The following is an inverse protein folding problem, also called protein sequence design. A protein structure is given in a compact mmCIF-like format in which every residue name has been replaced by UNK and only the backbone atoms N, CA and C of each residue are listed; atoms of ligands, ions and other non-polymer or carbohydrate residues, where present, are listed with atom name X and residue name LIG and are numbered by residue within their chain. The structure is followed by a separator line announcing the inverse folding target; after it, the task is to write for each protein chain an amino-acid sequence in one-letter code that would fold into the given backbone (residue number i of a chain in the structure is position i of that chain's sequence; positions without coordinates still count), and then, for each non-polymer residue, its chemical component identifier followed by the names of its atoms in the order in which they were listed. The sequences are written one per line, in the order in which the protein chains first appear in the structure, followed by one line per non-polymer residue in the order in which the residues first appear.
data_IF_297933363796
#
_entry.id   IF_297933363796
#
_cell.length_a   1.000
_cell.length_b   1.000
_cell.length_c   1.000
_cell.angle_alpha   90.00
_cell.angle_beta   90.00
_cell.angle_gamma   90.00
#
_symmetry.space_group_name_H-M   'P 1'
#
loop_
_entity.id
_entity.type
_entity.pdbx_description
1 polymer ?
#
# COMPACT_ATOMS: atom_id res chain seq x y z
N UNK A 1 8.78 -5.11 15.40
CA UNK A 1 7.26 -5.56 14.52
C UNK A 1 7.26 -6.84 14.07
N UNK A 2 7.13 -7.42 14.94
CA UNK A 2 6.78 -9.26 14.15
C UNK A 2 5.26 -9.44 14.61
N UNK A 3 4.46 -9.09 13.63
CA UNK A 3 3.21 -9.53 14.36
C UNK A 3 2.11 -9.76 12.60
N UNK A 4 2.61 -9.14 11.96
CA UNK A 4 1.90 -9.08 10.76
C UNK A 4 2.94 -10.05 9.62
N UNK A 5 2.82 -11.50 9.36
CA UNK A 5 3.27 -12.04 8.74
C UNK A 5 4.04 -11.53 7.36
N UNK A 6 4.53 -12.74 6.24
CA UNK A 6 5.20 -11.77 5.24
C UNK A 6 4.10 -11.97 4.23
N UNK A 7 3.15 -11.40 4.64
CA UNK A 7 1.71 -10.74 3.62
C UNK A 7 1.48 -9.64 3.09
N UNK A 8 2.20 -9.11 3.97
CA UNK A 8 2.26 -7.72 3.68
C UNK A 8 3.50 -7.29 3.22
N UNK A 9 3.50 -6.70 2.13
CA UNK A 9 4.90 -6.35 1.27
C UNK A 9 5.03 -5.04 0.61
N UNK A 10 5.68 -4.33 1.30
CA UNK A 10 5.80 -2.65 0.22
C UNK A 10 6.37 -3.27 -0.65
N UNK A 11 5.89 -2.44 -1.55
CA UNK A 11 6.54 -1.80 -2.92
C UNK A 11 7.34 -0.89 -3.13
N UNK A 12 6.88 0.53 -3.16
CA UNK A 12 6.95 1.96 -3.02
C UNK A 12 6.02 2.59 -2.53
N UNK A 13 6.85 3.93 -2.35
CA UNK A 13 5.92 4.94 -2.27
C UNK A 13 6.36 5.68 -2.58
N UNK A 14 5.33 7.30 -2.71
CA UNK A 14 5.06 8.40 -3.64
C UNK A 14 4.82 9.76 -2.73
N UNK A 15 5.86 10.44 -2.51
CA UNK A 15 5.69 11.41 -1.55
C UNK A 15 5.73 12.93 -2.49
N UNK A 16 4.28 13.44 -1.95
CA UNK A 16 3.53 14.78 -2.98
C UNK A 16 3.97 16.18 -1.79
N UNK A 17 3.79 16.63 -1.71
CA UNK A 17 3.73 18.18 -1.48
C UNK A 17 2.53 17.87 0.16
N UNK A 18 1.40 16.83 -0.87
CA UNK A 18 0.48 17.13 0.72
C UNK A 18 -0.55 15.83 1.03
N UNK A 19 0.53 14.89 0.02
CA UNK A 19 -0.02 13.12 0.15
C UNK A 19 1.39 12.34 0.47
N UNK A 20 1.05 11.14 0.54
CA UNK A 20 2.00 10.11 1.10
C UNK A 20 1.05 8.99 0.37
N UNK A 21 1.62 8.50 -0.64
CA UNK A 21 0.86 7.26 -1.47
C UNK A 21 1.61 5.65 -1.45
N UNK A 22 1.19 4.93 -0.66
CA UNK A 22 2.30 3.67 -0.50
C UNK A 22 1.52 2.67 -1.22
N UNK A 23 2.34 1.90 -2.37
CA UNK A 23 1.92 1.31 -2.51
C UNK A 23 2.07 -0.50 -2.05
N UNK A 24 1.70 -1.14 -1.86
CA UNK A 24 1.39 -2.88 -0.94
C UNK A 24 0.94 -4.05 -2.30
N UNK A 25 2.07 -5.07 -1.98
CA UNK A 25 0.92 -6.32 -1.95
C UNK A 25 0.64 -6.71 -0.54
N UNK A 26 -0.75 -7.28 -0.87
CA UNK A 26 -1.24 -7.61 0.70
C UNK A 26 -2.63 -8.60 -0.03
N UNK A 27 -2.94 -9.64 0.42
CA UNK A 27 -4.28 -10.27 0.63
C UNK A 27 -5.82 -9.77 1.18
N UNK A 28 -5.53 -8.91 1.73
CA UNK A 28 -6.50 -7.87 2.06
C UNK A 28 -5.98 -6.42 2.03
N UNK A 29 -7.24 -5.61 2.38
CA UNK A 29 -7.21 -4.25 2.93
C UNK A 29 -7.27 -4.04 3.97
N UNK A 30 -8.07 -5.08 4.81
CA UNK A 30 -7.79 -5.11 6.25
C UNK A 30 -6.33 -5.12 7.13
N UNK A 31 -5.39 -5.91 6.24
CA UNK A 31 -4.30 -6.52 6.79
C UNK A 31 -3.01 -4.86 6.42
N UNK A 32 -3.49 -4.32 5.65
CA UNK A 32 -2.71 -2.72 5.71
C UNK A 32 -3.56 -1.91 6.46
N UNK A 33 -4.56 -1.64 7.13
CA UNK A 33 -5.07 -1.00 8.18
C UNK A 33 -4.95 -1.14 9.46
N UNK A 34 -4.14 -2.87 9.49
CA UNK A 34 -3.77 -3.29 10.92
C UNK A 34 -2.22 -2.90 10.89
N UNK A 35 -1.83 -2.99 9.70
CA UNK A 35 -0.55 -2.67 9.43
C UNK A 35 -0.11 -1.28 10.07
N UNK A 36 -0.98 0.15 9.60
CA UNK A 36 -1.11 1.26 9.78
C UNK A 36 -0.94 1.82 10.86
N UNK A 37 -2.14 0.86 11.83
CA UNK A 37 -2.71 1.17 13.52
C UNK A 37 -1.26 0.70 14.01
N UNK A 38 -0.88 -0.67 13.76
CA UNK A 38 0.44 -0.34 14.40
C UNK A 38 1.98 -0.39 14.29
N UNK A 39 2.18 0.63 13.46
CA UNK A 39 2.79 1.45 12.71
C UNK A 39 2.78 2.98 13.22
N UNK A 40 1.73 3.40 13.85
CA UNK A 40 1.37 4.89 14.34
C UNK A 40 1.29 5.70 13.40
N UNK A 41 0.68 4.81 12.38
CA UNK A 41 0.90 6.65 10.58
C UNK A 41 -0.59 6.50 10.58
N UNK A 42 -1.10 7.44 9.94
CA UNK A 42 -2.69 7.65 9.49
C UNK A 42 -2.27 6.73 8.02
N UNK A 43 -3.74 5.69 8.05
CA UNK A 43 -4.27 5.43 6.46
C UNK A 43 -5.86 6.43 6.64
N UNK A 44 -5.78 7.70 5.23
CA UNK A 44 -7.09 7.91 5.02
C UNK A 44 -8.15 7.34 4.16
N UNK A 45 -7.00 6.62 3.30
CA UNK A 45 -8.07 5.58 1.99
C UNK A 45 -6.72 4.40 2.03
N UNK A 46 -7.54 3.46 1.39
CA UNK A 46 -7.28 1.88 0.98
C UNK A 46 -7.90 1.88 -0.15
N UNK A 47 -7.13 1.50 -1.53
CA UNK A 47 -7.89 1.21 -2.47
C UNK A 47 -7.44 0.17 -3.14
N UNK A 48 -7.76 -1.10 -3.50
CA UNK A 48 -7.48 -2.07 -4.24
C UNK A 48 -6.67 -1.63 -5.72
N UNK A 49 -5.60 -1.90 -6.43
CA UNK A 49 -5.41 -1.27 -7.92
C UNK A 49 -5.38 -2.81 -8.93
N UNK A 50 -6.43 -2.55 -9.27
CA UNK A 50 -7.01 -3.83 -10.03
C UNK A 50 -6.36 -3.77 -11.34
N UNK A 51 -5.68 -2.74 -12.28
CA UNK A 51 -4.96 -2.70 -13.23
C UNK A 51 -3.89 -1.56 -13.23
N UNK A 52 -2.76 -1.96 -14.30
CA UNK A 52 -1.58 -1.00 -14.17
C UNK A 52 -1.67 -0.98 -15.05
N UNK A 53 -2.03 0.44 -15.56
CA UNK A 53 -1.64 1.38 -17.19
C UNK A 53 -0.12 2.15 -16.71
N UNK A 54 1.12 1.79 -18.12
CA UNK A 54 2.49 2.69 -18.03
C UNK A 54 2.41 2.19 -19.66
N UNK A 55 3.39 2.97 -20.14
CA UNK A 55 3.88 3.14 -21.42
C UNK A 55 4.14 1.32 -22.06
N UNK A 56 4.70 0.42 -21.47
CA UNK A 56 4.60 -0.25 -22.05
C UNK A 56 3.29 -1.10 -22.21
N UNK A 57 2.30 -0.87 -21.61
CA UNK A 57 1.14 -1.75 -21.79
C UNK A 57 0.59 -1.26 -23.10
N UNK A 58 0.76 0.04 -23.76
CA UNK A 58 0.44 0.30 -25.60
C UNK A 58 1.20 -0.40 -26.58
N UNK A 59 2.21 -1.77 -25.82
CA UNK A 59 2.90 -2.56 -27.09
C UNK A 59 2.26 -3.75 -27.49
#
# INVERSE_FOLDING_TARGET
LRGLGPEVQWQQSYVTGDKIYCVYIAPSEELIREHAKQGGFPINSVSRVMSIIDPTTAE
#
